data_IF_551390606766
#
_entry.id   IF_551390606766
#
_cell.length_a   1.000
_cell.length_b   1.000
_cell.length_c   1.000
_cell.angle_alpha   90.00
_cell.angle_beta   90.00
_cell.angle_gamma   90.00
#
_symmetry.space_group_name_H-M   'P 1'
#
loop_
_entity.id
_entity.type
_entity.pdbx_description
1 polymer ?
#
# COMPACT_ATOMS: atom_id res chain seq x y z
N UNK A 1 7.95 4.97 -25.86
CA UNK A 1 6.60 5.41 -25.50
C UNK A 1 5.72 4.26 -25.74
N UNK A 2 5.82 3.64 -27.13
CA UNK A 2 4.82 2.77 -26.47
C UNK A 2 5.06 1.30 -26.25
N UNK A 3 6.08 0.91 -25.97
CA UNK A 3 6.76 -0.02 -25.07
C UNK A 3 6.44 -0.25 -23.83
N UNK A 4 6.56 0.68 -23.04
CA UNK A 4 6.14 1.09 -21.77
C UNK A 4 4.76 1.15 -21.47
N UNK A 5 3.88 1.31 -22.03
CA UNK A 5 2.56 0.91 -21.96
C UNK A 5 1.73 -0.40 -22.69
N UNK A 6 2.71 -1.05 -23.31
CA UNK A 6 2.43 -2.46 -24.07
C UNK A 6 1.86 -3.30 -22.92
N UNK A 7 1.65 -3.61 -22.14
CA UNK A 7 1.17 -4.37 -20.77
C UNK A 7 -0.61 -3.80 -20.83
N UNK A 8 -0.93 -3.11 -21.48
CA UNK A 8 -2.12 -2.05 -21.41
C UNK A 8 -2.82 -2.83 -22.96
N UNK A 9 -1.79 -3.33 -23.77
CA UNK A 9 -2.58 -4.02 -24.51
C UNK A 9 -3.30 -5.80 -24.56
N UNK A 10 -4.49 -6.16 -25.40
CA UNK A 10 -4.45 -7.21 -24.96
C UNK A 10 -3.81 -8.70 -25.60
N UNK A 11 -3.43 -9.41 -24.33
CA UNK A 11 -2.05 -10.24 -24.60
C UNK A 11 -2.87 -11.66 -23.81
N UNK A 12 -1.99 -12.55 -23.75
CA UNK A 12 -2.15 -14.05 -22.70
C UNK A 12 -0.98 -14.34 -21.99
N UNK A 13 -1.22 -14.56 -21.04
CA UNK A 13 -0.30 -15.26 -20.28
C UNK A 13 -1.00 -16.46 -19.90
N UNK A 14 -0.44 -17.92 -20.64
CA UNK A 14 -0.64 -18.98 -20.50
C UNK A 14 -0.02 -19.68 -19.07
N UNK A 15 -0.50 -20.63 -18.16
CA UNK A 15 0.02 -21.57 -16.96
C UNK A 15 0.95 -22.38 -17.28
N UNK A 16 1.56 -22.95 -16.53
CA UNK A 16 2.35 -24.25 -16.38
C UNK A 16 1.03 -25.09 -16.69
N UNK A 17 1.42 -26.46 -17.58
CA UNK A 17 0.36 -27.43 -17.77
C UNK A 17 -0.12 -28.02 -16.05
N UNK A 18 -1.39 -28.22 -15.92
CA UNK A 18 -2.14 -28.65 -14.92
C UNK A 18 -3.28 -28.26 -14.09
N UNK A 19 -4.17 -28.33 -13.21
CA UNK A 19 -5.15 -27.86 -12.88
C UNK A 19 -4.77 -26.76 -11.93
N UNK A 20 -6.25 -25.70 -11.86
CA UNK A 20 -5.73 -25.10 -10.56
C UNK A 20 -6.25 -26.17 -9.40
N UNK A 21 -5.64 -25.89 -8.16
CA UNK A 21 -5.73 -26.73 -6.81
C UNK A 21 -6.61 -26.07 -5.79
N UNK A 22 -7.70 -26.56 -5.01
CA UNK A 22 -7.94 -25.42 -4.23
C UNK A 22 -7.46 -24.74 -3.35
N UNK A 23 -7.81 -23.71 -2.58
CA UNK A 23 -6.71 -22.76 -1.75
C UNK A 23 -5.67 -22.25 -2.34
N UNK A 24 -5.00 -22.34 -3.22
CA UNK A 24 -4.09 -21.85 -3.73
C UNK A 24 -4.41 -20.53 -4.59
N UNK A 25 -3.68 -19.79 -3.96
CA UNK A 25 -3.33 -18.07 -4.29
C UNK A 25 -2.02 -17.81 -5.53
N UNK A 26 -2.22 -17.07 -5.80
CA UNK A 26 -1.13 -16.29 -6.78
C UNK A 26 -1.36 -14.37 -6.56
N UNK A 27 -0.56 -14.22 -5.60
CA UNK A 27 -0.51 -12.72 -5.74
C UNK A 27 0.21 -11.50 -6.24
N UNK A 28 -0.24 -11.07 -7.26
CA UNK A 28 0.77 -9.95 -8.89
C UNK A 28 1.28 -8.72 -7.61
N UNK A 29 2.05 -8.45 -7.14
CA UNK A 29 2.87 -7.70 -6.68
C UNK A 29 3.90 -6.99 -7.53
N UNK A 30 3.67 -5.23 -7.47
CA UNK A 30 4.84 -4.42 -7.50
C UNK A 30 6.04 -4.57 -7.13
N UNK A 31 7.36 -4.48 -7.43
CA UNK A 31 8.28 -4.62 -6.82
C UNK A 31 8.48 -3.79 -5.66
N UNK A 32 8.96 -4.10 -4.62
CA UNK A 32 9.26 -3.36 -2.98
C UNK A 32 10.21 -3.48 -2.91
N UNK A 33 10.08 -1.94 -1.71
CA UNK A 33 11.52 -1.51 -0.56
C UNK A 33 11.20 -2.02 0.98
N UNK A 34 11.92 -1.97 1.41
CA UNK A 34 12.16 -2.38 2.69
C UNK A 34 11.25 -0.96 3.75
N UNK A 35 10.21 -1.05 4.31
CA UNK A 35 9.24 -0.23 4.79
C UNK A 35 8.26 0.12 4.15
N UNK A 36 8.01 -0.51 2.87
CA UNK A 36 6.78 -0.32 1.98
C UNK A 36 5.14 -0.21 2.74
N UNK A 37 4.26 0.43 3.35
CA UNK A 37 3.02 -0.05 4.21
C UNK A 37 2.45 -0.38 3.39
N UNK A 38 2.02 -0.53 1.72
CA UNK A 38 1.19 -1.15 0.97
C UNK A 38 1.46 -2.48 0.88
N UNK A 39 2.89 -2.98 0.88
CA UNK A 39 3.00 -4.29 0.68
C UNK A 39 3.83 -4.75 2.33
N UNK A 40 3.96 -4.47 3.30
CA UNK A 40 3.75 -4.87 4.61
C UNK A 40 2.15 -5.21 4.89
N UNK A 41 0.63 -4.47 4.17
CA UNK A 41 -0.84 -5.41 4.36
C UNK A 41 -0.68 -5.86 3.30
N UNK A 42 -0.32 -5.97 2.16
CA UNK A 42 -0.24 -7.62 1.32
C UNK A 42 0.41 -8.85 2.03
N UNK A 43 1.69 -8.70 2.05
CA UNK A 43 2.14 -9.89 3.64
C UNK A 43 1.90 -10.08 4.69
N UNK A 44 0.73 -8.85 5.31
CA UNK A 44 0.04 -9.35 6.56
C UNK A 44 -0.73 -10.30 5.73
N UNK A 45 -1.94 -10.29 5.36
CA UNK A 45 -2.62 -10.81 4.57
C UNK A 45 -2.37 -12.04 3.57
N UNK A 46 -1.37 -11.96 3.43
CA UNK A 46 -0.93 -13.68 3.17
C UNK A 46 -0.76 -14.36 3.77
N UNK A 47 0.23 -13.60 5.17
CA UNK A 47 0.30 -14.46 5.85
C UNK A 47 -0.43 -15.25 7.02
N UNK A 48 -1.82 -14.40 7.31
CA UNK A 48 -2.52 -14.64 7.90
C UNK A 48 -3.56 -16.15 6.66
N UNK A 49 -3.38 -15.73 5.92
CA UNK A 49 -4.47 -16.54 4.70
C UNK A 49 -3.38 -18.30 4.89
N UNK A 50 -2.21 -17.92 4.88
CA UNK A 50 -1.69 -19.08 4.90
C UNK A 50 -1.57 -19.93 6.73
N UNK A 51 -1.54 -18.88 7.89
CA UNK A 51 -2.15 -20.10 9.01
C UNK A 51 -3.61 -20.58 8.63
N UNK A 52 -4.69 -20.02 7.76
CA UNK A 52 -5.82 -20.32 7.39
C UNK A 52 -5.77 -21.48 6.65
N UNK A 53 -4.59 -22.24 6.14
CA UNK A 53 -3.92 -23.65 5.86
C UNK A 53 -4.15 -23.33 3.54
N UNK A 54 -4.24 -22.40 3.53
CA UNK A 54 -4.20 -21.22 2.00
C UNK A 54 -2.58 -21.44 1.85
N UNK A 55 -2.63 -21.95 0.49
CA UNK A 55 -1.27 -21.80 -0.29
C UNK A 55 -0.76 -20.54 -1.04
N UNK A 56 -0.28 -20.01 -0.71
CA UNK A 56 0.39 -18.71 -1.75
C UNK A 56 1.73 -18.77 -2.52
N UNK A 57 1.39 -18.25 -3.59
CA UNK A 57 2.83 -17.77 -4.37
C UNK A 57 2.70 -16.16 -4.81
N UNK A 58 3.86 -15.64 -4.34
CA UNK A 58 4.00 -14.10 -4.59
C UNK A 58 4.63 -13.53 -6.21
N UNK A 59 4.17 -13.43 -7.40
CA UNK A 59 4.46 -13.02 -8.25
C UNK A 59 5.11 -11.40 -8.59
N UNK A 60 6.25 -11.35 -8.75
CA UNK A 60 6.90 -9.95 -8.75
C UNK A 60 6.62 -9.69 -10.29
N UNK A 61 5.78 -8.36 -10.49
CA UNK A 61 5.38 -8.29 -11.75
C UNK A 61 6.29 -7.49 -12.56
N UNK A 62 7.12 -6.36 -12.61
CA UNK A 62 8.33 -5.99 -12.68
C UNK A 62 9.23 -5.81 -11.99
N UNK A 63 10.21 -6.76 -12.19
CA UNK A 63 11.29 -6.65 -10.67
C UNK A 63 12.48 -5.97 -11.15
N UNK A 64 12.32 -4.54 -10.61
CA UNK A 64 13.63 -3.77 -10.80
C UNK A 64 14.94 -3.38 -9.79
N UNK A 65 14.23 -3.92 -8.14
CA UNK A 65 15.06 -4.27 -7.18
C UNK A 65 15.75 -5.06 -6.92
N UNK A 66 14.35 -6.10 -6.99
CA UNK A 66 14.92 -7.95 -6.67
C UNK A 66 15.66 -8.28 -7.96
N UNK A 67 16.93 -9.13 -8.11
CA UNK A 67 17.38 -9.69 -9.20
C UNK A 67 16.93 -10.75 -9.54
N UNK A 68 16.38 -11.69 -8.48
CA UNK A 68 16.28 -13.12 -8.06
C UNK A 68 15.03 -13.15 -7.47
N UNK A 69 14.56 -14.34 -7.39
CA UNK A 69 13.14 -14.44 -6.29
C UNK A 69 13.87 -14.83 -4.80
N UNK A 70 14.60 -15.79 -4.66
CA UNK A 70 15.49 -15.50 -3.93
C UNK A 70 15.90 -14.70 -2.40
N UNK A 71 16.01 -13.49 -3.56
CA UNK A 71 16.49 -12.31 -2.66
C UNK A 71 15.11 -11.72 -2.10
N UNK A 72 14.21 -11.43 -3.20
CA UNK A 72 12.93 -10.90 -2.57
C UNK A 72 12.55 -11.59 -1.67
N UNK A 73 12.48 -13.22 -1.47
CA UNK A 73 11.78 -13.96 -0.43
C UNK A 73 12.34 -13.30 1.14
N UNK A 74 13.92 -13.77 1.13
CA UNK A 74 14.80 -13.39 1.91
C UNK A 74 14.37 -11.65 2.82
N UNK A 75 14.02 -10.78 1.90
CA UNK A 75 13.63 -9.64 2.12
C UNK A 75 12.37 -9.87 2.89
N UNK A 76 11.66 -10.60 2.51
CA UNK A 76 10.26 -10.46 2.38
C UNK A 76 9.89 -11.31 4.03
N UNK A 77 11.00 -12.05 4.42
CA UNK A 77 11.02 -12.86 5.80
C UNK A 77 12.12 -12.23 6.93
N UNK A 78 12.72 -12.06 5.94
CA UNK A 78 13.87 -10.71 7.48
C UNK A 78 12.89 -9.57 7.58
N UNK A 79 11.91 -8.79 6.93
CA UNK A 79 11.67 -7.47 6.89
C UNK A 79 10.24 -7.21 7.48
N UNK A 80 9.72 -7.98 6.97
CA UNK A 80 7.90 -8.23 6.80
C UNK A 80 7.17 -9.41 7.69
N UNK A 81 7.46 -10.81 6.81
CA UNK A 81 6.76 -11.94 7.41
C UNK A 81 7.21 -12.99 7.30
N UNK A 82 7.45 -14.23 7.95
CA UNK A 82 7.94 -15.44 7.76
C UNK A 82 7.09 -16.05 6.75
N UNK A 83 6.71 -15.59 6.20
CA UNK A 83 6.24 -16.67 4.87
C UNK A 83 6.43 -17.69 3.82
N UNK A 84 5.59 -19.18 4.02
CA UNK A 84 6.10 -20.28 3.25
C UNK A 84 5.92 -19.92 1.55
N UNK A 85 5.47 -18.80 1.55
CA UNK A 85 4.77 -18.32 -0.30
C UNK A 85 6.23 -18.78 -1.23
N UNK A 86 6.07 -19.27 -2.49
CA UNK A 86 7.23 -19.00 -3.55
C UNK A 86 7.28 -17.76 -4.10
N UNK A 87 8.37 -17.30 -4.32
CA UNK A 87 8.31 -16.10 -5.19
C UNK A 87 8.74 -16.17 -6.55
N UNK A 88 7.88 -15.79 -7.69
CA UNK A 88 8.08 -16.13 -9.23
C UNK A 88 8.29 -14.98 -9.80
N UNK A 89 9.23 -14.29 -10.52
CA UNK A 89 9.79 -12.93 -11.18
C UNK A 89 9.14 -12.83 -12.28
N UNK A 90 8.60 -12.25 -12.78
CA UNK A 90 7.68 -11.62 -13.77
C UNK A 90 6.26 -13.25 -14.22
N UNK A 91 6.16 -12.96 -15.53
CA UNK A 91 4.77 -14.21 -15.44
C UNK A 91 4.90 -15.10 -16.34
N UNK A 92 6.25 -15.73 -16.48
CA UNK A 92 6.68 -16.77 -17.02
C UNK A 92 6.62 -17.97 -16.17
N UNK A 93 6.01 -19.13 -16.68
CA UNK A 93 5.94 -19.86 -15.32
C UNK A 93 5.07 -20.36 -14.40
N UNK A 94 4.23 -19.44 -14.37
CA UNK A 94 3.40 -19.77 -13.27
C UNK A 94 2.16 -20.64 -13.45
N UNK A 95 2.24 -21.61 -12.06
CA UNK A 95 1.26 -23.04 -12.08
C UNK A 95 -0.53 -22.45 -12.02
N UNK A 96 -1.37 -22.85 -12.72
CA UNK A 96 -2.84 -22.68 -12.17
C UNK A 96 -2.50 -22.73 -10.80
N UNK A 97 -3.66 -21.61 -10.78
CA UNK A 97 -4.05 -21.45 -9.25
C UNK A 97 -5.69 -21.07 -9.00
N UNK A 98 -6.73 -21.17 -8.09
CA UNK A 98 -7.98 -20.96 -7.84
C UNK A 98 -8.16 -19.45 -7.62
N UNK A 99 -6.83 -18.78 -7.02
CA UNK A 99 -7.76 -17.15 -7.44
C UNK A 99 -5.84 -16.22 -7.70
N UNK A 100 -5.80 -15.74 -8.67
CA UNK A 100 -5.05 -14.53 -9.20
C UNK A 100 -5.39 -13.61 -8.58
N UNK A 101 -4.65 -12.50 -8.01
CA UNK A 101 -4.84 -11.44 -7.23
C UNK A 101 -4.05 -10.59 -7.34
N UNK A 102 -5.14 -9.17 -7.94
CA UNK A 102 -3.72 -8.13 -8.09
C UNK A 102 -4.14 -7.44 -7.10
N UNK A 103 -3.00 -6.20 -7.00
CA UNK A 103 -2.50 -5.79 -5.58
C UNK A 103 -2.21 -4.23 -5.98
N UNK A 104 -2.02 -3.76 -7.10
CA UNK A 104 -1.95 -2.55 -7.81
C UNK A 104 -2.76 -2.33 -9.38
N UNK A 105 -2.44 -1.78 -10.05
CA UNK A 105 -3.33 -1.15 -11.71
C UNK A 105 -2.61 -1.62 -11.68
N UNK A 106 -1.16 -1.75 -12.38
CA UNK A 106 -0.27 -2.17 -12.94
C UNK A 106 -0.44 -4.00 -13.41
N UNK A 107 -0.33 -4.51 -11.81
CA UNK A 107 -0.62 -5.90 -11.39
C UNK A 107 -2.19 -6.74 -12.15
N UNK A 108 -3.22 -5.69 -12.58
CA UNK A 108 -4.31 -5.94 -12.35
C UNK A 108 -4.44 -6.50 -13.97
N UNK A 109 -3.77 -5.51 -14.93
CA UNK A 109 -3.57 -6.17 -16.67
C UNK A 109 -3.02 -7.07 -16.46
N UNK A 110 -1.91 -7.60 -15.85
CA UNK A 110 -1.17 -8.84 -15.76
C UNK A 110 -2.36 -10.31 -15.22
N UNK A 111 -3.15 -10.01 -14.20
CA UNK A 111 -3.87 -10.52 -13.99
C UNK A 111 -5.55 -10.44 -14.62
N UNK A 112 -5.33 -9.96 -14.97
CA UNK A 112 -6.07 -9.76 -16.92
C UNK A 112 -6.08 -10.59 -17.31
N UNK A 113 -4.68 -10.82 -18.14
CA UNK A 113 -3.70 -11.78 -18.85
C UNK A 113 -3.89 -12.82 -18.71
N UNK A 114 -3.79 -13.21 -17.59
CA UNK A 114 -3.42 -14.41 -16.82
C UNK A 114 -4.65 -15.76 -16.91
N UNK A 115 -4.40 -16.83 -17.92
CA UNK A 115 -5.05 -17.62 -18.11
C UNK A 115 -5.77 -18.58 -17.30
N UNK A 116 -4.82 -18.66 -16.13
CA UNK A 116 -4.43 -19.77 -15.07
C UNK A 116 -5.22 -20.21 -13.85
N UNK A 117 -6.04 -19.11 -13.98
CA UNK A 117 -6.83 -18.55 -12.51
C UNK A 117 -7.93 -19.24 -12.65
N UNK A 118 -9.01 -19.66 -11.73
CA UNK A 118 -10.48 -19.94 -11.44
C UNK A 118 -11.08 -18.64 -11.06
N UNK A 119 -10.54 -17.61 -10.46
CA UNK A 119 -11.25 -16.52 -10.07
C UNK A 119 -10.10 -15.25 -10.14
N UNK A 120 -10.07 -14.29 -10.51
CA UNK A 120 -9.68 -12.62 -10.22
C UNK A 120 -10.19 -12.07 -9.74
N UNK A 121 -9.24 -11.80 -8.57
CA UNK A 121 -9.36 -10.80 -7.94
C UNK A 121 -8.56 -9.40 -7.93
N UNK A 122 -8.66 -8.49 -7.04
CA UNK A 122 -7.73 -6.67 -6.77
C UNK A 122 -7.88 -6.64 -5.49
N UNK A 123 -6.60 -6.77 -4.73
CA UNK A 123 -6.39 -5.73 -3.86
C UNK A 123 -6.66 -4.61 -3.43
N UNK A 124 -7.52 -3.79 -3.69
CA UNK A 124 -7.23 -2.46 -3.79
C UNK A 124 -7.31 -1.65 -2.48
N UNK A 125 -5.69 -1.00 -2.13
CA UNK A 125 -5.95 -0.34 -0.68
C UNK A 125 -5.88 1.59 -0.91
N UNK A 126 -6.18 1.56 -1.83
CA UNK A 126 -6.69 3.46 -2.32
C UNK A 126 -6.96 3.67 -3.33
N UNK A 127 -7.89 4.83 -3.76
CA UNK A 127 -8.42 4.89 -5.05
C UNK A 127 -6.91 5.24 -5.91
N UNK A 128 -6.09 4.47 -6.89
CA UNK A 128 -4.82 4.62 -7.49
C UNK A 128 -5.28 5.70 -8.94
N UNK A 129 -6.38 5.75 -9.36
CA UNK A 129 -6.58 6.90 -10.42
C UNK A 129 -5.92 8.17 -9.71
N UNK A 130 -6.40 8.71 -8.36
CA UNK A 130 -5.39 9.63 -8.15
C UNK A 130 -4.47 9.55 -7.64
N UNK A 131 -3.45 8.93 -7.89
CA UNK A 131 -1.68 8.38 -7.84
C UNK A 131 -0.85 9.71 -8.74
N UNK A 132 -1.68 10.05 -9.81
CA UNK A 132 -1.66 10.82 -11.14
C UNK A 132 -2.27 11.78 -11.24
N UNK A 133 -1.63 12.81 -12.11
CA UNK A 133 -2.37 13.86 -12.36
C UNK A 133 -3.31 13.33 -13.71
N UNK A 134 -4.46 13.95 -13.96
CA UNK A 134 -5.32 13.21 -14.97
C UNK A 134 -4.61 13.18 -16.68
N UNK A 135 -4.41 12.09 -16.90
CA UNK A 135 -3.81 11.69 -18.26
C UNK A 135 -3.58 10.05 -18.75
N UNK A 136 -2.50 9.19 -19.09
CA UNK A 136 -2.83 7.89 -19.43
C UNK A 136 -2.82 6.74 -18.08
N UNK A 137 -2.01 7.75 -17.31
CA UNK A 137 -1.54 6.62 -15.91
C UNK A 137 -3.12 6.47 -15.43
N UNK A 138 -3.44 7.38 -15.07
CA UNK A 138 -4.81 7.84 -14.51
C UNK A 138 -5.85 7.01 -14.89
N UNK A 139 -5.95 6.95 -16.70
CA UNK A 139 -7.20 6.74 -16.85
C UNK A 139 -6.97 5.30 -17.11
N UNK A 140 -5.65 4.55 -17.24
CA UNK A 140 -5.21 3.08 -17.06
C UNK A 140 -5.16 2.27 -15.67
N UNK A 141 -5.07 3.52 -14.64
CA UNK A 141 -5.57 2.67 -13.37
C UNK A 141 -7.40 3.02 -13.14
N UNK A 142 -7.64 3.83 -13.49
CA UNK A 142 -8.98 3.66 -13.73
C UNK A 142 -9.69 2.41 -14.66
N UNK A 143 -9.51 2.35 -15.50
CA UNK A 143 -9.90 1.01 -16.69
C UNK A 143 -10.06 0.19 -15.90
N UNK A 144 -8.88 -0.32 -14.83
CA UNK A 144 -8.63 -1.76 -14.42
C UNK A 144 -10.03 -1.76 -13.38
N UNK A 145 -10.84 -1.19 -12.49
CA UNK A 145 -12.00 -1.40 -11.41
C UNK A 145 -13.01 -2.23 -12.53
N UNK A 146 -12.67 -1.75 -13.95
CA UNK A 146 -13.97 -2.26 -14.83
C UNK A 146 -13.31 -3.86 -15.38
N UNK A 147 -12.48 -3.96 -15.08
CA UNK A 147 -12.03 -5.61 -15.31
C UNK A 147 -12.98 -7.11 -15.27
N UNK A 148 -13.87 -6.96 -14.22
CA UNK A 148 -14.72 -7.68 -14.30
C UNK A 148 -14.27 -8.76 -12.63
N UNK A 149 -13.45 -7.98 -12.28
CA UNK A 149 -12.94 -8.83 -10.29
C UNK A 149 -13.47 -8.30 -9.58
N UNK A 150 -13.25 -9.35 -8.78
CA UNK A 150 -14.01 -9.14 -7.34
C UNK A 150 -13.10 -8.24 -6.26
N UNK A 151 -13.18 -7.32 -6.02
CA UNK A 151 -12.71 -5.98 -4.96
C UNK A 151 -12.53 -6.54 -3.55
N UNK A 152 -11.69 -6.68 -3.27
CA UNK A 152 -11.00 -6.50 -1.52
C UNK A 152 -10.57 -5.52 -1.08
N UNK A 153 -11.12 -4.57 -0.71
CA UNK A 153 -10.63 -2.97 -0.41
C UNK A 153 -10.48 -2.73 0.90
N UNK A 154 -9.50 -1.67 1.02
CA UNK A 154 -9.38 -1.12 2.31
C UNK A 154 -10.20 -0.12 2.76
N UNK A 155 -11.27 -0.97 3.97
CA UNK A 155 -12.35 -0.15 4.39
C UNK A 155 -13.47 0.23 3.43
N UNK A 156 -14.39 0.94 4.36
CA UNK A 156 -15.87 0.89 3.39
C UNK A 156 -16.35 1.79 2.42
N UNK A 157 -15.21 3.51 2.41
CA UNK A 157 -15.73 4.20 1.49
C UNK A 157 -14.95 3.58 0.20
N UNK A 158 -14.08 2.57 0.35
CA UNK A 158 -13.23 2.79 -1.28
C UNK A 158 -13.90 1.62 -1.82
N UNK A 159 -14.49 0.48 -0.92
CA UNK A 159 -15.85 -0.51 -1.28
C UNK A 159 -17.48 0.24 -2.01
N UNK A 160 -17.84 1.06 -1.50
CA UNK A 160 -18.68 1.72 -1.67
C UNK A 160 -18.34 2.13 -3.08
N UNK A 161 -17.15 3.37 -2.98
CA UNK A 161 -16.80 4.05 -4.34
C UNK A 161 -16.82 2.85 -5.33
N UNK A 162 -16.46 2.22 -5.07
CA UNK A 162 -15.95 1.32 -6.71
C UNK A 162 -17.25 0.84 -7.09
N UNK A 163 -17.98 0.07 -6.24
CA UNK A 163 -19.56 -0.53 -6.57
C UNK A 163 -20.44 0.66 -7.14
N UNK A 164 -20.27 1.76 -6.56
CA UNK A 164 -21.34 2.58 -6.89
C UNK A 164 -20.97 3.32 -8.29
N UNK A 165 -19.28 3.54 -8.56
CA UNK A 165 -19.03 4.45 -9.84
C UNK A 165 -18.50 3.23 -10.68
N UNK A 166 -18.04 2.19 -10.43
CA UNK A 166 -17.54 1.07 -11.25
C UNK A 166 -18.19 -0.18 -11.43
N UNK A 167 -19.15 -0.51 -11.10
CA UNK A 167 -19.94 -1.71 -10.47
C UNK A 167 -19.34 -2.79 -10.39
N UNK A 168 -18.17 -2.57 -9.50
CA UNK A 168 -17.49 -3.83 -9.11
C UNK A 168 -17.80 -4.08 -7.43
N UNK A 169 -17.94 -5.81 -8.06
CA UNK A 169 -18.65 -6.52 -6.19
C UNK A 169 -17.53 -6.07 -5.63
N UNK A 170 -17.53 -5.54 -4.33
CA UNK A 170 -16.64 -5.54 -3.07
C UNK A 170 -16.89 -6.10 -1.91
N UNK A 171 -15.86 -6.23 -1.25
CA UNK A 171 -15.91 -6.69 0.03
C UNK A 171 -14.64 -5.70 1.14
N UNK A 172 -15.43 -5.23 1.87
CA UNK A 172 -14.15 -3.98 2.51
C UNK A 172 -13.61 -4.93 3.54
N UNK A 173 -11.84 -4.89 3.97
CA UNK A 173 -11.82 -5.26 4.71
C UNK A 173 -10.76 -3.66 5.76
N UNK A 174 -11.13 -4.49 7.16
CA UNK A 174 -10.29 -2.93 7.64
C UNK A 174 -9.00 -3.57 8.33
N UNK A 175 -8.12 -2.48 7.91
CA UNK A 175 -6.77 -2.70 8.53
C UNK A 175 -6.65 -2.69 9.92
N UNK A 176 -5.97 -3.89 10.39
CA UNK A 176 -5.61 -3.79 12.05
C UNK A 176 -4.45 -3.24 12.38
N UNK A 177 -4.18 -2.91 13.22
CA UNK A 177 -3.00 -2.14 14.25
C UNK A 177 -2.32 -3.32 14.90
N UNK A 178 -1.10 -3.15 14.93
CA UNK A 178 -0.44 -4.68 15.84
C UNK A 178 -0.32 -3.80 17.33
N UNK A 179 -1.80 -4.47 18.20
CA UNK A 179 -1.87 -3.79 19.53
C UNK A 179 -0.53 -3.84 19.86
N UNK A 180 -0.07 -5.04 20.01
CA UNK A 180 1.37 -5.18 21.07
C UNK A 180 2.40 -4.15 20.62
N UNK A 181 2.43 -4.02 19.44
CA UNK A 181 3.47 -2.77 18.92
C UNK A 181 2.93 -1.57 19.78
N UNK A 182 1.65 -1.28 19.23
CA UNK A 182 1.45 0.35 19.39
C UNK A 182 0.35 0.30 20.60
N UNK A 183 1.34 0.22 21.49
CA UNK A 183 0.72 0.61 23.19
C UNK A 183 1.10 2.19 23.48
N UNK A 184 0.20 2.39 24.12
CA UNK A 184 0.31 3.80 24.74
C UNK A 184 1.50 4.14 25.97
N UNK A 185 2.65 4.56 25.31
CA UNK A 185 3.56 4.89 26.43
C UNK A 185 3.91 6.15 26.93
N UNK A 186 4.58 6.17 28.67
CA UNK A 186 4.76 7.21 29.28
C UNK A 186 5.00 8.30 28.74
N UNK A 187 4.59 9.43 28.73
CA UNK A 187 5.37 10.61 27.68
C UNK A 187 6.18 11.43 28.96
N UNK A 188 7.34 11.30 28.38
CA UNK A 188 8.68 11.90 28.77
C UNK A 188 8.51 13.53 29.49
N UNK A 189 7.75 14.41 28.57
CA UNK A 189 7.23 16.07 29.03
C UNK A 189 5.67 16.24 28.65
N UNK A 190 5.14 15.82 29.74
CA UNK A 190 3.53 15.73 29.54
C UNK A 190 3.08 17.18 29.02
N UNK A 191 3.31 18.25 29.96
CA UNK A 191 3.06 19.79 29.83
C UNK A 191 3.69 20.22 28.43
N UNK A 192 4.44 19.83 27.44
CA UNK A 192 5.02 20.32 26.30
C UNK A 192 3.85 19.68 24.99
N UNK A 193 2.69 20.78 24.77
CA UNK A 193 1.27 20.15 23.42
C UNK A 193 2.24 20.00 22.73
N UNK A 194 2.20 18.37 22.04
CA UNK A 194 2.95 18.11 20.55
C UNK A 194 1.80 17.60 19.54
N UNK A 195 2.19 18.24 18.01
CA UNK A 195 1.52 17.83 16.93
C UNK A 195 1.80 17.01 15.68
N UNK A 196 2.01 15.93 15.98
CA UNK A 196 2.17 14.94 14.96
C UNK A 196 1.90 15.19 13.73
N UNK A 197 2.94 14.97 12.23
CA UNK A 197 2.46 15.40 11.17
C UNK A 197 3.27 14.20 10.12
N UNK A 198 2.15 13.63 9.75
CA UNK A 198 3.08 12.79 8.82
C UNK A 198 3.26 13.36 7.32
N UNK A 199 4.36 14.10 7.04
CA UNK A 199 4.94 14.44 6.43
C UNK A 199 5.46 14.05 4.93
N UNK A 200 4.60 13.57 4.19
CA UNK A 200 4.90 13.54 2.42
C UNK A 200 5.22 13.98 1.70
N UNK A 201 6.15 15.37 1.14
CA UNK A 201 6.02 16.31 -0.14
C UNK A 201 6.30 15.42 -1.55
N UNK A 202 6.99 14.10 -1.46
CA UNK A 202 6.93 13.67 -2.83
C UNK A 202 5.94 12.67 -3.16
N UNK A 203 4.60 12.61 -2.16
CA UNK A 203 3.52 12.31 -2.32
C UNK A 203 1.77 12.66 -2.65
N UNK A 204 1.85 13.50 -3.56
CA UNK A 204 0.43 14.63 -4.04
C UNK A 204 -0.63 14.51 -2.94
N UNK A 205 -1.35 13.21 -2.78
CA UNK A 205 -2.31 12.92 -2.79
C UNK A 205 -2.07 12.73 -0.85
N UNK A 206 -1.00 12.91 -0.02
CA UNK A 206 -0.85 13.92 1.05
C UNK A 206 -0.68 14.96 1.58
N UNK A 207 -0.89 15.78 0.59
CA UNK A 207 -1.35 17.21 0.78
C UNK A 207 -0.46 17.83 1.38
N UNK A 208 0.50 17.83 2.07
CA UNK A 208 1.80 18.21 2.04
C UNK A 208 2.10 19.61 3.07
N UNK A 209 1.42 20.82 1.89
CA UNK A 209 1.29 21.99 1.78
C UNK A 209 0.00 22.42 2.46
N UNK A 210 -0.82 21.61 2.45
CA UNK A 210 -1.97 21.69 3.42
C UNK A 210 -1.59 21.52 4.58
N UNK A 211 -1.21 20.63 4.39
CA UNK A 211 -0.62 20.52 6.22
C UNK A 211 -0.04 21.80 6.61
N UNK A 212 0.71 21.94 6.14
CA UNK A 212 1.68 23.79 6.33
C UNK A 212 1.18 24.34 6.69
N UNK A 213 -0.01 24.67 6.07
CA UNK A 213 -0.82 25.36 6.35
C UNK A 213 -1.65 25.40 7.41
N UNK A 214 -2.61 24.71 7.80
CA UNK A 214 -2.70 24.28 9.11
C UNK A 214 -2.29 24.37 9.96
N UNK A 215 -0.66 23.78 9.93
CA UNK A 215 0.21 24.03 11.08
C UNK A 215 0.20 25.62 11.76
N UNK A 216 0.89 26.30 10.55
CA UNK A 216 0.92 27.48 10.63
C UNK A 216 -0.14 28.30 11.42
N UNK A 217 -1.26 27.65 10.83
CA UNK A 217 -2.25 28.45 11.44
C UNK A 217 -2.50 28.31 13.18
N UNK A 218 -2.13 27.04 13.28
CA UNK A 218 -1.89 26.98 14.70
C UNK A 218 -0.77 27.38 15.18
N UNK A 219 0.51 27.14 14.83
CA UNK A 219 1.46 27.77 15.64
C UNK A 219 1.09 29.47 15.44
N UNK A 220 0.34 30.46 15.01
CA UNK A 220 0.03 31.93 15.26
C UNK A 220 -0.67 31.55 16.46
N UNK A 221 -1.54 30.97 16.75
CA UNK A 221 -2.41 31.19 18.00
C UNK A 221 -1.93 30.32 19.52
N UNK A 222 -1.03 29.49 19.07
CA UNK A 222 -0.61 28.28 20.44
C UNK A 222 1.11 28.23 19.62
N UNK A 223 1.77 29.51 20.21
CA UNK A 223 3.24 29.58 19.56
C UNK A 223 4.22 28.85 20.52
N UNK A 224 3.39 28.06 21.69
CA UNK A 224 4.19 27.04 22.63
C UNK A 224 3.93 25.33 21.69
N UNK A 225 3.08 25.57 21.11
CA UNK A 225 3.23 24.27 20.51
C UNK A 225 4.31 23.74 19.37
N UNK A 226 4.39 22.48 20.38
CA UNK A 226 6.12 21.58 19.50
C UNK A 226 5.17 21.11 18.16
N UNK A 227 5.88 20.91 16.60
CA UNK A 227 5.27 20.20 15.75
C UNK A 227 6.11 19.00 15.63
N UNK A 228 6.25 18.00 15.23
CA UNK A 228 7.03 16.85 15.16
C UNK A 228 6.30 16.42 13.77
N UNK A 229 7.18 16.12 12.30
CA UNK A 229 7.31 16.68 11.14
C UNK A 229 8.18 14.68 10.77
N UNK A 230 7.16 13.75 10.72
CA UNK A 230 8.10 12.12 9.99
C UNK A 230 7.40 11.53 8.93
N UNK A 231 7.92 10.98 7.88
CA UNK A 231 7.91 10.32 6.71
C UNK A 231 8.63 11.15 5.76
N UNK A 232 9.27 11.67 5.69
CA UNK A 232 9.94 11.93 4.75
C UNK A 232 11.09 13.22 5.42
N UNK A 233 12.61 13.15 4.58
CA UNK A 233 13.09 14.21 5.25
C UNK A 233 12.86 15.37 4.61
N UNK A 234 12.71 16.48 5.66
CA UNK A 234 11.87 18.30 5.34
C UNK A 234 13.15 19.08 5.18
N UNK A 235 14.50 18.47 4.96
CA UNK A 235 15.56 19.64 5.44
C UNK A 235 15.59 20.71 3.58
N UNK A 236 15.07 20.05 2.91
CA UNK A 236 14.75 20.95 1.34
C UNK A 236 13.74 21.80 1.26
N UNK A 237 12.61 22.14 2.09
CA UNK A 237 11.48 22.59 2.47
C UNK A 237 11.62 23.41 3.38
N UNK A 238 10.88 24.85 3.19
CA UNK A 238 10.84 25.99 3.81
C UNK A 238 9.63 26.12 4.37
N UNK A 239 9.61 25.81 6.00
CA UNK A 239 8.53 25.36 6.96
C UNK A 239 9.07 26.83 7.73
N UNK A 240 8.12 27.49 7.81
CA UNK A 240 7.40 28.94 8.44
C UNK A 240 7.90 28.68 10.11
N UNK A 241 7.51 27.88 10.57
CA UNK A 241 7.16 27.66 12.06
C UNK A 241 8.22 26.09 12.72
N UNK A 242 9.24 26.44 14.02
CA UNK A 242 10.08 25.61 14.30
C UNK A 242 9.18 24.75 14.37
N UNK A 243 10.23 23.07 14.35
CA UNK A 243 9.50 22.01 14.15
C UNK A 243 10.47 21.26 14.48
N UNK A 244 10.32 19.97 14.59
CA UNK A 244 11.28 18.79 14.96
C UNK A 244 11.58 17.96 13.97
N UNK A 245 12.19 17.77 12.81
CA UNK A 245 12.26 16.89 11.37
C UNK A 245 12.82 15.87 11.91
N UNK A 246 11.71 14.83 11.86
CA UNK A 246 12.30 12.98 12.12
C UNK A 246 12.86 12.37 10.96
N UNK A 247 12.51 13.06 10.34
CA UNK A 247 12.79 12.12 8.80
C UNK A 247 12.07 10.66 8.21
N UNK A 248 12.80 9.44 7.82
CA UNK A 248 12.03 8.50 8.04
C UNK A 248 11.89 7.70 9.49
N UNK A 249 10.87 7.43 9.98
CA UNK A 249 11.10 6.80 11.58
C UNK A 249 10.77 5.14 11.29
N UNK A 250 12.07 4.70 11.77
CA UNK A 250 11.65 3.01 11.77
C UNK A 250 10.24 2.74 12.61
N UNK A 251 9.40 1.08 12.30
CA UNK A 251 8.27 0.72 12.27
C UNK A 251 8.03 0.62 14.09
N UNK A 252 9.64 0.44 14.50
CA UNK A 252 9.88 0.03 15.97
C UNK A 252 10.13 1.47 16.68
N UNK A 253 10.02 2.27 16.24
CA UNK A 253 10.39 3.80 17.10
C UNK A 253 9.01 4.67 16.43
N UNK A 254 8.03 4.27 16.26
CA UNK A 254 6.96 4.87 15.63
C UNK A 254 6.06 5.03 17.48
N UNK A 255 6.21 3.62 17.90
CA UNK A 255 5.05 3.97 18.87
C UNK A 255 5.32 5.26 20.05
N UNK A 256 6.74 5.48 20.46
CA UNK A 256 7.26 6.42 21.15
C UNK A 256 6.82 7.70 20.77
N UNK A 257 7.30 7.68 19.43
CA UNK A 257 6.78 9.03 18.68
C UNK A 257 5.52 9.52 18.68
N UNK A 258 4.59 8.45 18.79
CA UNK A 258 3.16 8.94 18.80
C UNK A 258 2.87 8.74 20.21
N UNK A 259 3.16 8.21 21.25
CA UNK A 259 2.97 8.76 22.97
C UNK A 259 3.58 9.96 23.36
N UNK A 260 4.07 10.10 22.31
CA UNK A 260 5.01 11.89 22.89
C UNK A 260 4.27 12.45 22.13
N UNK A 261 3.37 12.54 21.92
CA UNK A 261 2.42 13.70 20.73
C UNK A 261 1.01 13.69 21.53
N UNK A 262 0.14 14.91 20.96
CA UNK A 262 -1.21 14.74 21.82
C UNK A 262 -1.90 14.51 20.44
N UNK A 263 -2.29 15.18 19.53
CA UNK A 263 -2.52 14.64 18.31
C UNK A 263 -1.89 14.84 16.88
N UNK A 264 -2.19 13.45 16.48
CA UNK A 264 -1.65 13.74 14.96
C UNK A 264 -2.60 14.47 13.90
N UNK A 265 -2.12 14.99 12.77
CA UNK A 265 -2.52 15.23 11.36
C UNK A 265 -1.85 14.69 10.21
N UNK A 266 -3.07 13.79 10.02
CA UNK A 266 -2.38 13.25 8.77
C UNK A 266 -3.80 13.42 7.73
N UNK A 267 -3.24 13.51 6.29
CA UNK A 267 -3.84 14.56 5.45
C UNK A 267 -4.30 12.81 4.22
N UNK A 268 -5.45 12.94 3.74
CA UNK A 268 -5.11 12.04 2.63
C UNK A 268 -6.27 12.78 1.56
N UNK A 269 -6.51 12.56 0.27
CA UNK A 269 -7.10 13.11 -0.59
C UNK A 269 -7.79 12.21 -1.27
N UNK A 270 -7.30 10.73 -1.06
CA UNK A 270 -7.99 9.09 -1.92
C UNK A 270 -8.96 8.88 -0.29
N UNK A 271 -8.01 7.46 0.08
CA UNK A 271 -8.65 6.82 0.79
C UNK A 271 -9.52 7.43 2.21
N UNK A 272 -10.03 7.30 2.79
CA UNK A 272 -10.59 7.86 4.20
C UNK A 272 -10.25 7.00 5.24
N UNK A 273 -10.10 5.72 4.58
CA UNK A 273 -10.14 4.54 5.84
C UNK A 273 -8.59 4.52 5.86
N UNK A 274 -7.15 4.66 5.27
CA UNK A 274 -6.12 5.00 5.75
C UNK A 274 -5.56 6.18 6.91
N UNK A 275 -6.70 6.62 7.21
CA UNK A 275 -7.01 7.47 8.44
C UNK A 275 -6.67 7.07 9.91
#
# INVERSE_FOLDING_TARGET
VLGHYAFAMPYKIAPLPGQATPGTLLWFVPDFGIGSGGHLNIFRTIWHLEQMGYTSGIVIVKPDKHQRAEQARDDIRQHFFPLQAQVYMGADGLPPCEFAIATGWDTAYMVRAFQGAVRKLYFVQDFEPSFYAIGSESVLAENTYRFGFSGITAGGWLAEKLRAEYGMRTHAVGFGVEQERYQQLSRREPEIKRVFFYARPPTPRRAFELGLLVLNAVWRRLPQTQFVLAGWDTAGYHIPFPHLACGTVALDDLPDLYSQCDVALVVSLTNLSLL
#
